data_IF_827343455397
#
_entry.id   IF_827343455397
#
_cell.length_a   1.000
_cell.length_b   1.000
_cell.length_c   1.000
_cell.angle_alpha   90.00
_cell.angle_beta   90.00
_cell.angle_gamma   90.00
#
_symmetry.space_group_name_H-M   'P 1'
#
loop_
_entity.id
_entity.type
_entity.pdbx_description
1 polymer ?
#
# COMPACT_ATOMS: atom_id res chain seq x y z
N UNK A 1 -12.70 5.53 -2.91
CA UNK A 1 -11.53 6.11 -2.23
C UNK A 1 -11.75 6.56 -0.70
N UNK A 2 -12.97 6.70 -0.18
CA UNK A 2 -13.48 6.96 1.18
C UNK A 2 -12.88 6.31 2.04
N UNK A 3 -12.68 4.76 2.31
CA UNK A 3 -12.37 3.79 2.78
C UNK A 3 -10.16 4.07 2.91
N UNK A 4 -9.83 4.14 1.73
CA UNK A 4 -8.57 4.07 1.52
C UNK A 4 -8.47 5.64 2.11
N UNK A 5 -8.85 6.49 1.43
CA UNK A 5 -8.44 7.83 2.40
C UNK A 5 -8.31 8.46 3.48
N UNK A 6 -9.93 7.59 4.40
CA UNK A 6 -9.83 7.62 6.08
C UNK A 6 -8.87 6.60 6.58
N UNK A 7 -8.17 5.52 5.83
CA UNK A 7 -7.45 4.70 6.69
C UNK A 7 -5.73 5.29 6.47
N UNK A 8 -5.31 5.61 5.14
CA UNK A 8 -4.14 5.92 4.64
C UNK A 8 -4.05 7.63 5.16
N UNK A 9 -4.96 8.62 5.20
CA UNK A 9 -5.12 9.99 5.53
C UNK A 9 -3.52 10.26 6.15
N UNK A 10 -3.75 9.85 7.87
CA UNK A 10 -2.56 10.10 8.65
C UNK A 10 -1.23 9.23 8.73
N UNK A 11 -1.10 8.52 7.31
CA UNK A 11 0.16 7.88 7.07
C UNK A 11 1.39 7.96 7.61
N UNK A 12 1.88 9.60 8.06
CA UNK A 12 2.56 10.15 8.83
C UNK A 12 3.02 9.77 9.94
N UNK A 13 2.36 8.75 10.82
CA UNK A 13 1.65 8.27 11.75
C UNK A 13 1.25 7.04 12.01
N UNK A 14 2.09 5.47 11.83
CA UNK A 14 1.63 4.23 11.59
C UNK A 14 0.23 4.21 12.92
N UNK A 15 0.60 4.45 14.26
CA UNK A 15 -0.63 4.13 15.03
C UNK A 15 -1.56 5.16 15.02
N UNK A 16 -2.01 6.78 14.55
CA UNK A 16 -2.62 7.13 14.01
C UNK A 16 -3.39 6.44 12.95
N UNK A 17 -2.88 6.11 12.12
CA UNK A 17 -3.19 5.63 10.90
C UNK A 17 -3.74 3.94 11.60
N UNK A 18 -3.42 3.17 11.55
CA UNK A 18 -4.18 2.18 12.74
C UNK A 18 -5.38 2.23 13.27
N UNK A 19 -5.56 3.62 14.23
CA UNK A 19 -6.61 4.08 14.88
C UNK A 19 -7.40 4.60 14.28
N UNK A 20 -7.21 5.21 13.25
CA UNK A 20 -8.74 5.53 12.39
C UNK A 20 -8.50 5.00 11.32
N UNK A 21 -8.42 3.41 11.23
CA UNK A 21 -8.93 2.38 10.57
C UNK A 21 -9.42 2.04 11.45
N UNK A 22 -9.77 1.27 12.41
CA UNK A 22 -10.34 0.69 13.48
C UNK A 22 -11.56 2.13 13.94
N UNK A 23 -11.38 2.93 13.88
CA UNK A 23 -12.50 3.85 14.12
C UNK A 23 -13.47 3.44 12.86
N UNK A 24 -12.75 3.58 11.85
CA UNK A 24 -13.50 3.42 10.21
C UNK A 24 -13.80 1.48 10.10
N UNK A 25 -13.90 0.93 10.94
CA UNK A 25 -14.06 -0.32 10.89
C UNK A 25 -13.20 -1.30 10.34
N UNK A 26 -11.96 -0.97 10.39
CA UNK A 26 -11.04 -1.60 9.82
C UNK A 26 -10.69 -2.56 11.01
N UNK A 27 -10.52 -4.21 10.62
CA UNK A 27 -10.10 -4.99 11.74
C UNK A 27 -8.93 -5.61 11.71
N UNK A 28 -7.82 -5.44 12.98
CA UNK A 28 -6.63 -6.22 12.84
C UNK A 28 -6.81 -7.73 12.62
N UNK A 29 -5.80 -7.95 11.91
CA UNK A 29 -5.64 -9.99 11.42
C UNK A 29 -4.82 -10.12 11.77
N UNK A 30 -4.14 -11.29 11.67
CA UNK A 30 -2.99 -12.08 11.52
C UNK A 30 -2.77 -12.62 9.61
N UNK A 31 -2.23 -12.50 8.34
CA UNK A 31 -2.49 -13.23 7.08
C UNK A 31 -1.92 -14.31 7.67
N UNK A 32 -3.01 -15.35 6.90
CA UNK A 32 -2.43 -16.75 6.94
C UNK A 32 -0.96 -16.57 6.55
N UNK A 33 -0.11 -17.34 6.52
CA UNK A 33 1.48 -17.44 5.79
C UNK A 33 1.23 -17.94 4.75
N UNK A 34 0.39 -19.20 4.28
CA UNK A 34 0.34 -19.49 3.00
C UNK A 34 -0.48 -18.34 1.64
N UNK A 35 -1.17 -17.30 1.97
CA UNK A 35 -2.09 -16.67 1.47
C UNK A 35 -1.70 -15.84 0.71
N UNK A 36 -2.24 -15.33 -0.23
CA UNK A 36 -1.24 -14.34 -0.85
C UNK A 36 -0.55 -12.90 -0.13
N UNK A 37 -1.74 -12.59 0.81
CA UNK A 37 -1.25 -11.75 1.50
C UNK A 37 -0.28 -12.28 2.30
N UNK A 38 -0.23 -12.99 3.06
CA UNK A 38 0.66 -13.77 3.87
C UNK A 38 2.13 -13.97 3.00
N UNK A 39 2.15 -14.25 2.03
CA UNK A 39 3.62 -14.24 1.41
C UNK A 39 4.14 -13.12 0.68
N UNK A 40 2.57 -11.88 0.79
CA UNK A 40 3.01 -10.40 0.40
C UNK A 40 3.90 -9.80 1.28
N UNK A 41 3.39 -10.03 3.09
CA UNK A 41 4.07 -9.48 3.76
C UNK A 41 5.43 -10.14 4.15
N UNK A 42 5.91 -11.45 4.30
CA UNK A 42 6.67 -12.25 3.97
C UNK A 42 7.91 -11.78 2.75
N UNK A 43 7.62 -11.34 2.15
CA UNK A 43 8.33 -10.55 0.78
C UNK A 43 8.58 -9.31 1.17
N UNK A 44 8.02 -8.52 2.02
CA UNK A 44 8.29 -7.68 1.80
C UNK A 44 9.00 -7.45 3.16
N UNK A 45 8.92 -8.04 4.04
CA UNK A 45 9.45 -8.31 5.58
C UNK A 45 11.26 -8.50 5.07
N UNK A 46 11.08 -9.53 4.14
CA UNK A 46 13.02 -9.84 3.89
C UNK A 46 13.34 -8.77 3.20
N UNK A 47 12.94 -8.20 2.14
CA UNK A 47 13.52 -7.27 1.10
C UNK A 47 13.77 -5.75 1.85
N UNK A 48 12.49 -5.40 2.86
CA UNK A 48 12.93 -4.60 3.49
C UNK A 48 14.18 -4.86 4.53
N UNK A 49 14.38 -6.26 5.28
CA UNK A 49 15.88 -6.49 6.23
C UNK A 49 16.57 -6.33 5.48
N UNK A 50 16.99 -6.32 4.15
CA UNK A 50 17.78 -6.58 3.54
C UNK A 50 18.71 -5.07 3.34
N UNK A 51 18.02 -3.99 3.39
CA UNK A 51 17.87 -2.58 3.25
C UNK A 51 18.38 -2.02 4.71
N UNK A 52 18.52 -2.40 5.75
CA UNK A 52 18.44 -2.21 7.47
C UNK A 52 20.08 -2.57 7.56
N UNK A 53 20.85 -1.20 8.08
CA UNK A 53 22.05 -1.41 8.74
C UNK A 53 21.79 -1.30 10.41
N UNK A 54 21.83 -2.52 10.87
CA UNK A 54 21.30 -1.83 12.67
C UNK A 54 22.51 -1.11 13.09
N UNK A 55 23.97 -1.32 12.69
CA UNK A 55 24.89 -0.61 13.82
C UNK A 55 25.11 0.63 12.87
N UNK A 56 23.87 1.07 12.53
CA UNK A 56 23.97 2.74 11.87
C UNK A 56 22.32 3.26 12.59
N UNK A 57 21.66 2.38 13.34
CA UNK A 57 20.07 2.54 14.42
C UNK A 57 19.45 2.33 13.35
N UNK A 58 19.42 1.96 11.94
CA UNK A 58 18.22 1.50 10.84
C UNK A 58 17.57 0.59 11.49
N UNK A 59 16.46 0.55 11.42
CA UNK A 59 15.14 -0.32 11.63
C UNK A 59 13.73 -0.43 10.72
N UNK A 60 13.20 -1.63 10.87
CA UNK A 60 11.65 -1.75 9.61
C UNK A 60 10.97 -1.83 11.70
N UNK A 61 9.64 -0.85 10.72
CA UNK A 61 8.99 -0.34 11.99
C UNK A 61 7.89 -1.53 11.81
N UNK A 62 6.99 -1.82 13.03
CA UNK A 62 5.84 -3.29 12.77
C UNK A 62 5.11 -3.04 12.27
N UNK A 63 5.09 -4.50 11.26
CA UNK A 63 3.95 -4.51 9.58
C UNK A 63 2.41 -4.63 10.70
N UNK A 64 1.67 -3.81 10.66
CA UNK A 64 0.04 -4.13 10.70
C UNK A 64 -0.56 -4.86 9.38
N UNK A 65 -1.62 -5.62 9.32
CA UNK A 65 -2.25 -6.02 8.25
C UNK A 65 -3.81 -5.45 9.23
N UNK A 66 -4.49 -5.26 8.75
CA UNK A 66 -6.10 -4.83 8.56
C UNK A 66 -6.45 -5.29 7.82
N UNK A 67 -8.24 -5.46 7.86
CA UNK A 67 -9.20 -6.02 7.12
C UNK A 67 -10.73 -5.58 6.94
N UNK A 68 -11.23 -5.37 5.49
CA UNK A 68 -12.51 -4.21 6.03
C UNK A 68 -13.53 -4.95 4.51
N UNK A 69 -14.63 -5.36 4.89
CA UNK A 69 -15.25 -5.33 3.67
C UNK A 69 -16.17 -3.57 3.22
N UNK A 70 -16.27 -3.66 1.94
CA UNK A 70 -16.43 -2.47 1.70
C UNK A 70 -17.44 -2.97 0.09
N UNK A 71 -18.12 -2.37 0.02
CA UNK A 71 -19.49 -2.28 -1.13
C UNK A 71 -19.64 -3.82 -1.53
N UNK A 72 -19.27 -4.80 -0.56
CA UNK A 72 -19.27 -6.21 -1.29
C UNK A 72 -17.95 -7.38 -1.15
N UNK A 73 -16.69 -6.08 -1.47
CA UNK A 73 -15.20 -6.50 -1.67
C UNK A 73 -14.72 -6.58 -0.40
N UNK A 74 -13.86 -7.57 -0.40
CA UNK A 74 -12.84 -7.78 1.00
C UNK A 74 -11.52 -7.13 0.64
N UNK A 75 -11.63 -6.29 1.46
CA UNK A 75 -9.98 -5.15 0.89
C UNK A 75 -9.38 -5.61 2.61
N UNK A 76 -7.75 -5.80 2.19
CA UNK A 76 -6.72 -5.45 2.86
C UNK A 76 -5.94 -4.23 3.14
N UNK A 77 -5.47 -4.22 4.42
CA UNK A 77 -4.64 -3.51 4.24
C UNK A 77 -3.19 -4.01 5.07
N UNK A 78 -2.04 -3.41 4.46
CA UNK A 78 -1.13 -3.66 4.81
C UNK A 78 0.00 -2.27 5.56
N UNK A 79 -0.07 -1.76 6.54
CA UNK A 79 0.63 -0.93 7.24
C UNK A 79 2.00 -0.96 7.46
N UNK A 80 3.27 -0.60 6.93
CA UNK A 80 4.54 -0.84 7.05
C UNK A 80 5.55 0.58 7.32
N UNK A 81 6.68 0.46 7.68
CA UNK A 81 7.58 1.59 8.00
C UNK A 81 9.29 1.29 8.27
N UNK A 82 9.72 2.03 7.47
CA UNK A 82 10.94 1.94 7.64
C UNK A 82 11.86 3.33 8.25
N UNK A 83 12.66 2.80 9.33
CA UNK A 83 13.80 3.62 9.34
C UNK A 83 15.23 3.92 8.88
N UNK A 84 15.83 4.92 8.36
CA UNK A 84 17.13 4.13 7.67
C UNK A 84 17.74 5.96 7.42
N UNK A 85 18.88 5.85 7.93
CA UNK A 85 20.13 7.18 7.77
C UNK A 85 18.95 8.89 8.25
N UNK A 86 18.55 7.96 9.57
CA UNK A 86 17.61 9.72 9.81
C UNK A 86 16.47 10.03 9.21
N UNK A 87 16.21 8.84 7.96
CA UNK A 87 14.87 9.29 7.20
C UNK A 87 13.74 8.25 8.04
N UNK A 88 12.48 8.80 8.12
CA UNK A 88 11.41 7.50 8.17
C UNK A 88 10.28 7.26 6.90
N UNK A 89 10.20 6.03 6.73
CA UNK A 89 9.02 6.41 5.66
C UNK A 89 8.31 5.34 5.89
N UNK A 90 7.03 5.81 6.00
CA UNK A 90 5.97 4.95 5.59
C UNK A 90 4.81 4.77 5.13
N UNK A 91 4.26 3.31 4.69
CA UNK A 91 3.70 2.58 3.71
C UNK A 91 2.25 2.66 3.79
N UNK A 92 1.32 2.69 3.20
CA UNK A 92 -0.24 2.24 3.35
C UNK A 92 -0.53 1.79 2.06
N UNK A 93 -0.92 0.11 1.95
CA UNK A 93 -1.27 -0.35 1.21
C UNK A 93 -2.66 -0.68 1.03
N UNK A 94 -3.27 -0.70 0.45
CA UNK A 94 -4.67 -1.26 0.54
C UNK A 94 -4.76 -2.20 -1.27
N UNK A 95 -5.43 -3.50 -0.79
CA UNK A 95 -5.47 -4.45 -1.80
C UNK A 95 -6.72 -5.05 -1.89
N UNK A 96 -7.08 -5.18 -3.19
CA UNK A 96 -8.60 -6.21 -3.86
C UNK A 96 -7.99 -7.23 -4.25
N UNK A 97 -7.89 -8.19 -4.00
CA UNK A 97 -7.15 -9.39 -4.02
C UNK A 97 -7.73 -10.30 -5.08
N UNK A 98 -7.39 -10.98 -6.40
CA UNK A 98 -8.21 -11.54 -7.35
C UNK A 98 -9.26 -10.48 -8.35
N UNK A 99 -9.70 -9.27 -7.73
CA UNK A 99 -10.34 -8.60 -8.87
C UNK A 99 -9.73 -8.37 -10.01
N UNK A 100 -10.51 -8.18 -11.04
CA UNK A 100 -10.39 -8.26 -12.46
C UNK A 100 -10.40 -7.41 -13.12
N UNK A 101 -10.52 -6.31 -12.71
CA UNK A 101 -10.75 -4.78 -13.37
C UNK A 101 -9.64 -4.22 -13.15
N UNK A 102 -9.12 -3.40 -13.79
CA UNK A 102 -8.13 -2.46 -13.92
C UNK A 102 -9.04 -1.24 -12.92
N UNK A 103 -8.26 -0.31 -12.05
CA UNK A 103 -8.69 1.32 -12.44
C UNK A 103 -8.47 2.31 -13.46
N UNK A 104 -10.04 2.84 -13.50
CA UNK A 104 -9.67 3.19 -15.15
C UNK A 104 -9.17 4.72 -15.10
N UNK A 105 -8.93 5.32 -15.34
CA UNK A 105 -8.05 6.78 -15.29
C UNK A 105 -8.43 7.96 -15.46
N UNK A 106 -10.00 7.68 -15.87
CA UNK A 106 -11.37 8.38 -15.34
C UNK A 106 -11.20 8.63 -13.82
N UNK A 107 -11.49 7.49 -13.22
CA UNK A 107 -11.95 6.92 -11.96
C UNK A 107 -10.75 7.59 -10.96
N UNK A 108 -9.20 7.20 -11.37
CA UNK A 108 -8.38 8.04 -10.67
C UNK A 108 -8.22 9.10 -10.50
N UNK A 109 -8.23 10.19 -11.73
CA UNK A 109 -8.38 11.29 -12.21
C UNK A 109 -9.76 11.93 -11.15
N UNK A 110 -11.18 11.44 -11.17
CA UNK A 110 -12.17 11.61 -9.87
C UNK A 110 -11.85 11.38 -9.11
N UNK A 111 -10.97 10.59 -8.10
CA UNK A 111 -10.40 11.17 -6.92
C UNK A 111 -9.31 12.22 -6.49
N UNK A 112 -8.35 11.84 -7.39
CA UNK A 112 -6.71 12.89 -7.13
C UNK A 112 -7.43 14.56 -7.27
N UNK A 113 -8.06 14.52 -8.84
CA UNK A 113 -8.51 16.06 -9.49
C UNK A 113 -7.41 15.86 -10.56
N UNK A 114 -6.53 15.14 -10.44
CA UNK A 114 -5.50 15.44 -12.13
C UNK A 114 -4.84 14.10 -12.22
N UNK A 115 -4.14 14.07 -13.72
CA UNK A 115 -3.04 13.30 -13.93
C UNK A 115 -2.32 12.33 -12.98
N UNK A 116 -1.96 11.29 -13.64
CA UNK A 116 -0.84 10.76 -13.15
C UNK A 116 0.45 11.30 -13.63
N UNK A 117 1.51 11.30 -12.77
CA UNK A 117 2.58 11.92 -12.91
C UNK A 117 3.24 10.71 -14.07
N UNK A 118 3.47 9.71 -13.92
CA UNK A 118 3.58 8.10 -14.25
C UNK A 118 2.82 7.31 -15.00
N UNK A 119 2.38 6.98 -16.16
CA UNK A 119 1.95 5.47 -16.01
C UNK A 119 2.21 4.14 -17.17
N UNK A 120 2.44 3.12 -16.65
CA UNK A 120 2.95 1.85 -17.01
C UNK A 120 1.76 0.88 -17.32
N UNK A 121 1.42 0.48 -18.71
CA UNK A 121 0.12 -0.27 -18.75
C UNK A 121 0.82 -1.08 -19.88
N UNK A 122 1.50 -2.39 -19.64
CA UNK A 122 2.23 -3.51 -20.26
C UNK A 122 1.83 -4.91 -19.72
N UNK A 123 1.88 -5.63 -20.40
CA UNK A 123 2.03 -7.20 -20.17
C UNK A 123 0.98 -7.27 -18.94
N UNK A 124 0.04 -7.17 -19.00
CA UNK A 124 -1.38 -7.40 -17.77
C UNK A 124 -0.85 -6.50 -16.90
N UNK A 125 -0.13 -5.67 -16.57
CA UNK A 125 0.23 -4.89 -15.21
C UNK A 125 0.02 -3.33 -15.91
N UNK A 126 -0.91 -2.34 -14.68
CA UNK A 126 -1.34 -0.99 -14.79
C UNK A 126 -0.74 -0.85 -13.71
N UNK A 127 -0.07 0.46 -13.79
CA UNK A 127 0.73 1.22 -12.86
C UNK A 127 0.52 2.23 -13.32
N UNK A 128 -0.27 3.56 -12.05
CA UNK A 128 -0.37 4.78 -12.46
C UNK A 128 0.42 5.90 -10.86
N UNK A 129 0.95 6.34 -11.04
CA UNK A 129 1.63 7.20 -9.74
C UNK A 129 1.32 8.68 -9.69
N UNK A 130 1.59 9.10 -8.68
CA UNK A 130 1.52 10.43 -8.65
C UNK A 130 2.62 11.18 -7.51
N UNK A 131 2.95 11.96 -8.20
CA UNK A 131 3.87 12.98 -7.04
C UNK A 131 3.22 14.18 -7.79
N UNK A 132 2.97 15.27 -6.15
CA UNK A 132 3.01 14.64 -4.67
C UNK A 132 1.47 13.89 -4.94
N UNK A 133 1.57 13.02 -3.83
CA UNK A 133 0.89 11.92 -3.36
C UNK A 133 -1.09 12.18 -3.19
N UNK A 134 -1.15 11.45 -2.45
CA UNK A 134 -3.17 11.39 -3.08
C UNK A 134 -3.38 12.82 -1.81
N UNK A 135 -2.54 13.02 -0.64
CA UNK A 135 -3.15 14.37 0.06
C UNK A 135 -1.68 14.90 0.27
N UNK A 136 -1.73 16.59 0.57
CA UNK A 136 -0.64 17.07 0.11
C UNK A 136 0.37 16.56 1.14
N UNK A 137 0.49 16.06 2.50
CA UNK A 137 1.25 15.46 3.33
C UNK A 137 1.40 13.98 2.97
N UNK A 138 1.30 13.64 1.41
CA UNK A 138 2.01 12.27 1.00
C UNK A 138 2.96 12.65 0.20
N UNK A 139 3.79 11.93 -0.27
CA UNK A 139 5.18 12.16 -0.97
C UNK A 139 4.67 11.56 -2.32
N UNK A 140 3.80 10.20 -2.02
CA UNK A 140 3.72 9.77 -3.60
C UNK A 140 2.32 9.32 -3.38
N UNK A 141 1.49 8.81 -4.12
CA UNK A 141 -0.02 7.57 -4.09
C UNK A 141 0.29 6.97 -5.55
N UNK A 142 -0.15 5.74 -5.22
CA UNK A 142 -0.05 4.49 -6.78
C UNK A 142 -0.90 4.00 -6.44
N UNK A 143 -1.93 3.82 -8.02
CA UNK A 143 -2.93 2.38 -8.01
C UNK A 143 -1.87 1.33 -8.92
N UNK A 144 -2.24 0.15 -8.92
CA UNK A 144 -1.46 -1.08 -9.44
C UNK A 144 -2.57 -2.08 -9.28
N UNK A 145 -2.93 -2.71 -10.75
CA UNK A 145 -3.62 -3.78 -11.01
C UNK A 145 -2.80 -4.88 -12.15
N UNK A 146 -2.87 -5.82 -11.42
CA UNK A 146 -1.96 -7.25 -11.97
C UNK A 146 -3.04 -8.14 -12.81
N UNK A 147 -3.26 -8.69 -13.62
CA UNK A 147 -4.09 -9.49 -14.28
C UNK A 147 -3.42 -10.88 -14.21
N UNK A 148 -4.12 -11.68 -13.86
CA UNK A 148 -4.17 -12.93 -13.78
C UNK A 148 -3.26 -13.74 -14.71
N UNK A 149 -3.43 -13.11 -16.09
CA UNK A 149 -2.37 -13.73 -16.83
C UNK A 149 -0.91 -13.34 -17.39
N UNK A 150 -1.37 -12.09 -15.91
CA UNK A 150 0.37 -11.44 -16.29
C UNK A 150 1.39 -12.34 -16.33
N UNK A 151 2.90 -12.62 -16.11
CA UNK A 151 4.07 -13.15 -15.83
C UNK A 151 4.26 -12.13 -14.37
N UNK A 152 4.07 -11.08 -14.59
CA UNK A 152 4.00 -10.69 -12.92
C UNK A 152 3.46 -11.24 -11.84
N UNK A 153 2.14 -11.30 -11.91
CA UNK A 153 1.92 -12.31 -11.11
C UNK A 153 2.78 -13.60 -10.72
N UNK A 154 3.17 -13.51 -10.75
CA UNK A 154 4.51 -15.12 -10.41
C UNK A 154 5.25 -14.55 -9.50
N UNK A 155 5.84 -13.33 -9.58
CA UNK A 155 6.71 -12.17 -8.84
C UNK A 155 5.80 -11.42 -7.54
N UNK A 156 4.63 -11.23 -8.03
CA UNK A 156 4.12 -9.79 -6.67
C UNK A 156 3.52 -11.50 -5.78
N UNK A 157 3.03 -12.26 -6.24
CA UNK A 157 2.30 -13.24 -5.75
C UNK A 157 0.90 -12.88 -4.92
N UNK A 158 0.58 -11.85 -5.73
CA UNK A 158 -1.28 -11.11 -5.57
C UNK A 158 -1.00 -10.84 -7.22
N UNK A 159 -2.65 -11.02 -7.55
CA UNK A 159 -3.19 -10.43 -8.56
C UNK A 159 -4.30 -9.58 -7.54
N UNK A 160 -4.64 -8.71 -9.24
CA UNK A 160 -5.72 -8.33 -8.37
C UNK A 160 -5.47 -6.19 -8.34
N UNK A 161 -5.99 -5.52 -7.75
CA UNK A 161 -5.97 -4.19 -7.43
C UNK A 161 -5.59 -3.76 -6.50
N UNK A 162 -4.05 -3.12 -6.57
CA UNK A 162 -3.49 -2.47 -5.03
C UNK A 162 -3.26 -0.54 -5.06
N UNK A 163 -3.66 -0.40 -4.10
CA UNK A 163 -3.59 1.38 -4.04
C UNK A 163 -2.21 1.57 -2.87
N UNK A 164 -1.63 2.57 -2.83
CA UNK A 164 -0.68 2.98 -2.43
C UNK A 164 -0.68 3.97 -1.77
N UNK A 165 -0.31 4.71 -0.96
CA UNK A 165 0.42 6.06 -0.38
C UNK A 165 1.38 5.84 0.53
N UNK A 166 2.53 6.60 0.06
CA UNK A 166 3.81 6.46 1.26
C UNK A 166 3.77 8.27 1.76
N UNK A 167 4.88 8.03 2.75
CA UNK A 167 5.14 9.19 3.46
C UNK A 167 6.71 9.01 4.11
N UNK A 168 7.77 9.90 3.74
CA UNK A 168 8.50 10.50 3.76
C UNK A 168 8.94 11.65 4.38
N UNK A 169 9.88 11.20 5.73
CA UNK A 169 10.18 12.27 6.77
C UNK A 169 11.09 12.19 7.17
N UNK A 170 11.75 13.38 8.31
CA UNK A 170 12.73 13.19 9.36
C UNK A 170 12.17 12.22 10.55
N UNK A 171 13.31 11.50 11.04
CA UNK A 171 13.30 10.39 11.92
C UNK A 171 13.44 11.29 12.92
N UNK A 172 12.24 11.60 14.15
CA UNK A 172 12.71 12.36 15.50
C UNK A 172 12.40 11.20 16.39
#
# INVERSE_FOLDING_TARGET
MGAFGTLCGPIADLDATAKAGAAAGWERFTPEPASPIGQLVALGESEGAKLIDKAKGDAMLPVAALRRRVAGEDLVAILSGVRKDGTRVHGCRVYDVGESRAISDSDAKAWIGRAPSRRVDEAGVVLSSWEPGYRPDHDSFETYFISSGSPAAQMFKVTGISLKADFVGAAH
#
